data_IF_775827805657
#
_entry.id   IF_775827805657
#
_cell.length_a   1.000
_cell.length_b   1.000
_cell.length_c   1.000
_cell.angle_alpha   90.00
_cell.angle_beta   90.00
_cell.angle_gamma   90.00
#
_symmetry.space_group_name_H-M   'P 1'
#
loop_
_entity.id
_entity.type
_entity.pdbx_description
1 polymer ?
#
# COMPACT_ATOMS: atom_id res chain seq x y z
N UNK A 1 -13.80 48.23 44.28
CA UNK A 1 -14.03 47.15 43.91
C UNK A 1 -13.98 47.15 41.86
N UNK A 2 -12.80 46.59 41.81
CA UNK A 2 -13.09 46.93 40.16
C UNK A 2 -12.43 45.17 39.64
N UNK A 3 -13.15 45.08 38.81
CA UNK A 3 -13.74 43.60 38.07
C UNK A 3 -12.53 43.64 37.20
N UNK A 4 -11.72 42.62 37.19
CA UNK A 4 -10.83 41.77 36.19
C UNK A 4 -11.64 41.45 35.13
N UNK A 5 -12.05 41.61 33.80
CA UNK A 5 -12.47 40.57 32.85
C UNK A 5 -11.82 40.01 32.07
N UNK A 6 -11.59 38.62 32.10
CA UNK A 6 -10.06 37.59 31.33
C UNK A 6 -10.23 37.62 30.18
N UNK A 7 -8.85 38.61 29.28
CA UNK A 7 -9.07 38.26 28.20
C UNK A 7 -8.53 37.29 27.61
N UNK A 8 -9.61 36.15 27.14
CA UNK A 8 -9.44 35.19 26.45
C UNK A 8 -9.58 34.80 24.63
N UNK A 9 -8.34 34.50 24.40
CA UNK A 9 -8.61 33.86 23.08
C UNK A 9 -8.68 34.34 21.50
N UNK A 10 -7.67 34.65 20.73
CA UNK A 10 -7.85 34.41 19.68
C UNK A 10 -5.94 34.03 19.29
N UNK A 11 -6.28 32.60 19.52
CA UNK A 11 -4.90 32.28 18.47
C UNK A 11 -5.58 30.27 18.43
N UNK A 12 -6.17 30.28 17.21
CA UNK A 12 -6.42 29.28 16.88
C UNK A 12 -7.05 29.55 15.05
N UNK A 13 -6.81 30.06 14.37
CA UNK A 13 -7.06 30.31 12.75
C UNK A 13 -5.66 30.61 12.11
N UNK A 14 -4.66 30.04 11.64
CA UNK A 14 -3.82 30.22 10.59
C UNK A 14 -3.21 29.28 10.11
N UNK A 15 -3.61 28.29 10.19
CA UNK A 15 -2.78 26.76 9.66
C UNK A 15 -3.77 25.92 8.49
N UNK A 16 -4.87 26.57 8.04
CA UNK A 16 -5.89 25.21 6.91
C UNK A 16 -5.67 26.14 5.83
N UNK A 17 -5.15 27.59 5.50
CA UNK A 17 -5.16 27.68 3.83
C UNK A 17 -4.08 27.60 3.04
N UNK A 18 -3.04 27.17 3.35
CA UNK A 18 -1.95 26.91 2.02
C UNK A 18 -1.38 25.62 1.84
N UNK A 19 -2.45 24.42 1.94
CA UNK A 19 -2.36 23.31 1.70
C UNK A 19 -2.66 23.13 -0.06
N UNK A 20 -1.90 22.63 -0.71
CA UNK A 20 -1.95 23.07 -2.13
C UNK A 20 -3.02 22.05 -2.50
N UNK A 21 -4.43 22.44 -3.34
CA UNK A 21 -5.46 21.38 -3.70
C UNK A 21 -4.69 20.45 -4.52
N UNK A 22 -5.17 18.97 -4.11
CA UNK A 22 -4.80 17.91 -4.54
C UNK A 22 -5.13 17.83 -5.78
N UNK A 23 -3.98 17.20 -6.46
CA UNK A 23 -3.51 16.92 -7.80
C UNK A 23 -5.03 15.96 -8.51
N UNK A 24 -5.21 16.56 -9.45
CA UNK A 24 -6.64 16.24 -10.04
C UNK A 24 -6.32 14.88 -11.13
N UNK A 25 -6.82 14.03 -11.45
CA UNK A 25 -6.25 12.73 -12.03
C UNK A 25 -6.64 13.41 -13.94
N UNK A 26 -5.10 12.65 -14.49
CA UNK A 26 -5.04 12.76 -15.91
C UNK A 26 -6.38 11.86 -16.24
N UNK A 27 -7.02 10.68 -15.21
CA UNK A 27 -8.39 9.70 -15.85
C UNK A 27 -8.28 9.45 -15.14
N UNK A 28 -9.63 10.12 -14.94
CA UNK A 28 -10.57 9.37 -13.23
C UNK A 28 -11.46 8.30 -13.39
N UNK A 29 -12.02 7.68 -12.43
CA UNK A 29 -12.97 6.55 -12.51
C UNK A 29 -12.80 5.72 -13.27
N UNK A 30 -11.97 5.18 -13.87
CA UNK A 30 -11.64 4.34 -15.30
C UNK A 30 -12.12 2.99 -14.43
N UNK A 31 -13.06 1.85 -15.22
CA UNK A 31 -12.89 0.99 -15.42
C UNK A 31 -12.57 -0.25 -15.54
N UNK A 32 -11.79 -0.99 -14.10
CA UNK A 32 -10.59 -2.12 -14.78
C UNK A 32 -11.65 -3.21 -14.92
N UNK A 33 -12.82 -3.68 -14.47
CA UNK A 33 -13.48 -5.38 -14.48
C UNK A 33 -14.22 -5.13 -15.80
N UNK A 34 -14.83 -4.45 -16.00
CA UNK A 34 -15.91 -4.25 -17.19
C UNK A 34 -17.42 -4.54 -16.44
N UNK A 35 -17.55 -4.09 -15.45
CA UNK A 35 -18.51 -3.91 -14.40
C UNK A 35 -19.20 -2.03 -14.29
N UNK A 36 -20.07 -1.98 -14.02
CA UNK A 36 -20.46 -0.91 -13.30
C UNK A 36 -20.06 -0.20 -11.89
N UNK A 37 -19.50 -1.40 -11.22
CA UNK A 37 -19.21 -0.84 -9.95
C UNK A 37 -18.22 -0.26 -9.35
N UNK A 38 -18.26 0.77 -8.59
CA UNK A 38 -17.36 1.98 -8.31
C UNK A 38 -15.95 1.88 -7.65
N UNK A 39 -16.49 0.41 -7.12
CA UNK A 39 -15.37 -0.16 -6.20
C UNK A 39 -14.46 -0.77 -7.53
N UNK A 40 -14.67 -1.22 -8.07
CA UNK A 40 -13.92 -1.64 -9.39
C UNK A 40 -13.03 -0.76 -10.82
N UNK A 41 -12.73 0.63 -9.81
CA UNK A 41 -12.42 1.75 -10.84
C UNK A 41 -10.93 1.90 -10.15
N UNK A 42 -10.43 2.82 -11.02
CA UNK A 42 -9.10 3.36 -10.73
C UNK A 42 -8.84 4.63 -11.14
N UNK A 43 -7.71 5.54 -11.10
CA UNK A 43 -7.27 6.67 -11.14
C UNK A 43 -6.00 7.04 -11.78
N UNK A 44 -5.64 7.41 -12.84
CA UNK A 44 -4.17 7.43 -13.60
C UNK A 44 -3.73 8.89 -13.06
N UNK A 45 -2.65 9.51 -13.09
CA UNK A 45 -1.81 10.64 -12.60
C UNK A 45 -0.58 10.48 -13.88
N UNK A 46 -0.91 11.19 -14.78
CA UNK A 46 0.82 11.48 -15.38
C UNK A 46 1.65 12.88 -15.28
N UNK A 47 3.26 12.50 -15.90
CA UNK A 47 3.79 13.51 -15.51
C UNK A 47 3.14 14.65 -16.19
N UNK A 48 3.64 16.41 -15.97
CA UNK A 48 2.60 17.18 -16.48
C UNK A 48 3.04 17.30 -17.98
N UNK A 49 4.41 16.68 -18.97
CA UNK A 49 4.78 16.77 -19.71
C UNK A 49 5.26 15.22 -19.65
N UNK A 50 4.57 14.96 -21.45
CA UNK A 50 4.76 13.29 -21.78
C UNK A 50 6.73 13.04 -21.88
N UNK A 51 7.01 11.74 -20.88
CA UNK A 51 8.48 11.80 -20.93
C UNK A 51 9.08 11.77 -22.13
N UNK A 52 10.00 11.74 -22.71
CA UNK A 52 11.24 11.11 -23.53
C UNK A 52 11.41 9.57 -24.01
N UNK A 53 11.21 9.13 -22.51
CA UNK A 53 11.44 7.50 -22.82
C UNK A 53 10.17 7.09 -21.59
N UNK A 54 9.52 6.08 -21.69
CA UNK A 54 8.95 5.57 -20.87
C UNK A 54 9.01 5.33 -19.41
N UNK A 55 7.93 6.22 -19.19
CA UNK A 55 8.39 5.93 -17.42
C UNK A 55 8.09 5.20 -16.49
N UNK A 56 8.79 4.67 -15.24
CA UNK A 56 8.08 4.04 -14.08
C UNK A 56 6.82 4.15 -13.91
N UNK A 57 5.89 3.32 -13.67
CA UNK A 57 4.55 3.11 -13.35
C UNK A 57 4.80 2.59 -11.55
N UNK A 58 4.21 3.62 -10.79
CA UNK A 58 4.19 3.80 -9.24
C UNK A 58 2.43 3.24 -9.13
N UNK A 59 2.09 2.09 -8.79
CA UNK A 59 1.13 1.47 -8.85
C UNK A 59 0.64 1.32 -6.75
N UNK A 60 -0.41 2.22 -6.43
CA UNK A 60 -0.77 2.27 -5.43
C UNK A 60 -2.32 1.43 -4.70
N UNK A 61 -2.36 0.80 -3.54
CA UNK A 61 -3.14 0.65 -3.20
C UNK A 61 -4.01 0.94 -1.61
N UNK A 62 -4.90 1.84 -1.86
CA UNK A 62 -5.27 2.50 -0.70
C UNK A 62 -5.41 0.97 0.62
N UNK A 63 -5.41 1.77 1.75
CA UNK A 63 -6.12 1.24 3.12
C UNK A 63 -7.13 1.22 3.42
N UNK A 64 -7.64 0.84 4.49
CA UNK A 64 -8.62 0.95 4.95
C UNK A 64 -9.52 -0.27 5.88
N UNK A 65 -8.23 -0.82 6.20
CA UNK A 65 -8.92 -2.51 6.90
C UNK A 65 -10.09 -3.38 6.16
N UNK A 66 -9.69 -3.28 4.44
CA UNK A 66 -10.38 -4.00 3.81
C UNK A 66 -12.23 -4.10 3.57
N UNK A 67 -12.25 -2.61 4.24
CA UNK A 67 -13.73 -2.98 4.46
C UNK A 67 -13.99 -1.14 4.23
N UNK A 68 -13.07 -0.53 3.56
CA UNK A 68 -13.42 1.30 3.22
C UNK A 68 -12.01 1.22 2.73
N UNK A 69 -12.25 2.63 2.75
CA UNK A 69 -10.94 3.41 1.64
C UNK A 69 -11.27 3.70 0.38
N UNK A 70 -10.40 4.42 -0.37
CA UNK A 70 -10.98 4.64 -2.00
C UNK A 70 -9.63 5.57 -2.46
N UNK A 71 -9.96 5.01 -3.64
CA UNK A 71 -8.36 5.39 -4.83
C UNK A 71 -8.14 7.22 -4.68
N UNK A 72 -9.13 7.77 -4.27
CA UNK A 72 -8.87 9.39 -4.14
C UNK A 72 -7.66 9.53 -2.57
N UNK A 73 -8.08 8.82 -1.85
CA UNK A 73 -7.30 8.87 -0.58
C UNK A 73 -5.42 8.44 -0.85
N UNK A 74 -4.92 9.57 -1.41
CA UNK A 74 -3.87 9.48 -2.19
C UNK A 74 -2.84 10.72 -1.56
N UNK A 75 -3.23 11.34 -0.80
CA UNK A 75 -2.64 12.80 0.13
C UNK A 75 -1.52 13.04 -1.24
N UNK A 76 -0.25 13.23 -1.12
CA UNK A 76 0.51 14.61 -1.36
C UNK A 76 1.66 13.18 -2.73
N UNK A 77 1.14 11.86 -2.44
CA UNK A 77 1.60 11.17 -3.46
C UNK A 77 1.85 11.53 -5.17
N UNK A 78 0.59 11.18 -5.78
CA UNK A 78 0.09 11.81 -6.75
C UNK A 78 0.99 13.02 -7.27
N UNK A 79 1.22 13.74 -6.59
CA UNK A 79 2.05 14.62 -7.19
C UNK A 79 3.55 14.97 -6.99
N UNK A 80 3.66 13.98 -6.05
CA UNK A 80 5.25 13.91 -5.48
C UNK A 80 5.64 12.67 -6.62
N UNK A 81 5.13 11.64 -7.19
CA UNK A 81 5.53 10.67 -8.31
C UNK A 81 5.60 11.56 -9.58
N UNK A 82 4.61 12.16 -10.12
CA UNK A 82 3.95 12.82 -11.33
C UNK A 82 5.60 13.65 -11.27
N UNK A 83 6.00 14.75 -10.36
CA UNK A 83 7.13 16.02 -10.14
C UNK A 83 8.18 14.82 -10.57
N UNK A 84 8.32 14.03 -10.02
CA UNK A 84 9.54 13.12 -10.63
C UNK A 84 9.39 12.19 -11.85
N UNK A 85 8.56 12.55 -12.66
CA UNK A 85 8.17 11.80 -13.95
C UNK A 85 7.89 10.67 -13.77
N UNK A 86 6.70 10.21 -12.49
CA UNK A 86 6.22 8.64 -12.99
C UNK A 86 5.02 8.77 -13.30
N UNK A 87 4.72 7.79 -14.03
CA UNK A 87 2.92 7.36 -13.81
C UNK A 87 2.82 7.46 -12.38
N UNK A 88 1.29 7.43 -11.91
CA UNK A 88 0.99 7.46 -10.65
C UNK A 88 -0.53 6.64 -10.72
N UNK A 89 -0.73 5.44 -10.19
CA UNK A 89 -1.88 4.69 -10.55
C UNK A 89 -2.81 4.51 -9.22
N UNK A 90 -3.72 5.13 -8.99
CA UNK A 90 -4.39 4.54 -7.52
C UNK A 90 -5.88 4.07 -7.80
N UNK A 91 -5.64 2.31 -7.51
CA UNK A 91 -7.22 1.71 -7.72
C UNK A 91 -7.64 1.56 -6.35
N UNK A 92 -9.19 1.66 -6.56
CA UNK A 92 -9.97 0.84 -5.82
C UNK A 92 -9.81 -0.52 -5.82
N UNK A 93 -10.90 -0.90 -4.59
CA UNK A 93 -11.38 -2.84 -4.85
C UNK A 93 -12.46 -3.24 -3.88
N UNK A 94 -12.96 -3.86 -4.49
CA UNK A 94 -14.18 -4.40 -3.57
C UNK A 94 -13.72 -4.64 -1.94
N UNK A 95 -14.84 -4.68 -1.29
CA UNK A 95 -14.40 -4.87 0.36
C UNK A 95 -14.99 -6.25 0.84
N UNK A 96 -14.08 -6.56 1.96
CA UNK A 96 -13.96 -8.05 2.28
C UNK A 96 -15.99 -8.21 2.62
N UNK A 97 -16.50 -7.15 3.14
CA UNK A 97 -17.83 -7.23 4.14
C UNK A 97 -18.96 -7.66 2.70
N UNK A 98 -18.47 -7.94 1.24
CA UNK A 98 -19.31 -8.60 0.43
C UNK A 98 -18.74 -9.09 -0.54
N UNK A 99 -17.74 -9.20 -0.16
CA UNK A 99 -16.89 -9.92 -1.39
C UNK A 99 -15.17 -10.49 -0.48
N UNK A 100 -15.29 -12.02 -0.84
CA UNK A 100 -14.11 -12.75 -0.37
C UNK A 100 -12.76 -12.44 -0.79
N UNK A 101 -11.83 -12.64 0.37
CA UNK A 101 -10.55 -12.28 -0.13
C UNK A 101 -10.05 -12.53 -1.38
N UNK A 102 -10.35 -13.63 -1.67
CA UNK A 102 -9.42 -13.95 -3.31
C UNK A 102 -10.14 -13.29 -4.05
N UNK A 103 -11.38 -13.18 -4.57
CA UNK A 103 -12.05 -11.92 -5.62
C UNK A 103 -11.46 -10.59 -4.97
N UNK A 104 -11.37 -10.18 -3.58
CA UNK A 104 -10.23 -8.97 -3.85
C UNK A 104 -8.70 -9.05 -4.29
N UNK A 105 -8.27 -9.89 -4.52
CA UNK A 105 -6.94 -10.30 -4.83
C UNK A 105 -6.77 -10.59 -6.25
N UNK A 106 -8.08 -10.53 -7.13
CA UNK A 106 -8.41 -10.61 -8.19
C UNK A 106 -8.89 -9.40 -8.87
N UNK A 107 -9.56 -8.62 -8.35
CA UNK A 107 -10.31 -7.07 -8.03
C UNK A 107 -8.39 -6.61 -8.26
N UNK A 108 -7.80 -6.33 -7.54
CA UNK A 108 -6.01 -5.19 -7.80
C UNK A 108 -5.46 -6.21 -8.62
N UNK A 109 -5.25 -7.69 -9.62
CA UNK A 109 -4.93 -8.34 -10.76
C UNK A 109 -5.17 -7.70 -11.71
N UNK A 110 -6.79 -7.79 -12.17
CA UNK A 110 -7.38 -6.95 -13.04
C UNK A 110 -7.43 -5.60 -13.62
N UNK A 111 -7.19 -5.07 -11.76
CA UNK A 111 -6.25 -3.35 -11.70
C UNK A 111 -5.23 -3.15 -12.70
N UNK A 112 -4.00 -4.38 -11.75
CA UNK A 112 -2.62 -4.32 -12.94
C UNK A 112 -2.89 -4.46 -14.33
N UNK A 113 -3.91 -5.33 -14.70
CA UNK A 113 -3.73 -5.79 -16.20
C UNK A 113 -4.37 -4.77 -16.94
N UNK A 114 -5.19 -3.75 -16.33
CA UNK A 114 -5.71 -2.69 -17.34
C UNK A 114 -4.53 -1.96 -17.25
N UNK A 115 -4.10 -1.67 -15.91
CA UNK A 115 -2.91 -0.21 -16.01
C UNK A 115 -1.35 -0.72 -16.92
N UNK A 116 -1.32 -2.13 -16.93
CA UNK A 116 -0.37 -2.53 -18.14
C UNK A 116 -0.80 -2.61 -19.59
N UNK A 117 -2.00 -2.71 -19.89
CA UNK A 117 -2.30 -2.38 -21.05
C UNK A 117 -2.41 -0.98 -21.54
N UNK A 118 -2.86 -0.30 -20.87
CA UNK A 118 -2.89 1.09 -20.83
C UNK A 118 -1.92 2.22 -20.29
N UNK A 119 -0.85 1.61 -19.66
CA UNK A 119 0.37 2.53 -19.23
C UNK A 119 1.20 3.39 -20.16
N UNK A 120 1.43 2.54 -21.19
CA UNK A 120 1.83 3.90 -22.38
C UNK A 120 1.06 4.53 -23.08
N UNK A 121 0.05 4.88 -23.02
CA UNK A 121 -0.83 6.14 -23.15
C UNK A 121 -0.85 7.55 -22.30
N UNK A 122 -0.10 7.15 -20.61
CA UNK A 122 -0.09 7.94 -20.18
C UNK A 122 1.73 8.17 -20.29
N UNK A 123 2.17 7.64 -20.83
CA UNK A 123 3.82 7.80 -21.10
C UNK A 123 4.65 6.57 -20.26
N UNK A 124 3.67 5.52 -19.63
CA UNK A 124 4.40 4.61 -18.90
C UNK A 124 5.12 3.03 -19.42
N UNK A 125 5.89 2.47 -18.35
CA UNK A 125 6.53 1.50 -18.89
C UNK A 125 5.49 0.22 -18.11
N UNK A 126 4.70 -0.49 -19.10
CA UNK A 126 4.28 -1.58 -18.59
C UNK A 126 5.11 -2.53 -18.01
N UNK A 127 6.10 -2.41 -17.72
CA UNK A 127 7.17 -3.46 -17.57
C UNK A 127 8.07 -3.15 -16.77
N UNK A 128 7.99 -1.93 -15.91
CA UNK A 128 8.68 -0.72 -14.85
C UNK A 128 7.73 -0.57 -13.52
N UNK A 129 6.77 -1.57 -13.28
CA UNK A 129 5.90 -1.06 -11.78
C UNK A 129 6.68 -1.43 -10.88
N UNK A 130 6.38 -0.35 -9.80
CA UNK A 130 6.80 -0.66 -8.30
C UNK A 130 5.39 -0.56 -7.96
N UNK A 131 4.81 -1.99 -7.02
CA UNK A 131 3.73 -1.82 -6.64
C UNK A 131 3.65 -1.40 -5.20
N UNK A 132 2.73 -0.56 -4.55
CA UNK A 132 3.15 -0.04 -3.16
C UNK A 132 1.51 0.11 -2.56
N UNK A 133 1.38 0.09 -1.31
CA UNK A 133 0.42 0.40 -0.93
C UNK A 133 0.36 0.64 0.90
N UNK A 134 -0.51 0.82 1.40
CA UNK A 134 -0.92 1.45 2.84
C UNK A 134 -1.42 0.41 3.83
N UNK A 135 -1.09 -0.14 4.64
CA UNK A 135 -1.96 -1.11 5.57
C UNK A 135 -3.16 -2.11 5.08
N UNK A 136 -4.12 -2.56 4.92
CA UNK A 136 -4.71 -3.50 4.30
C UNK A 136 -4.22 -3.37 3.12
N UNK A 137 -3.81 -2.58 2.18
CA UNK A 137 -3.39 -1.93 0.83
C UNK A 137 -1.90 -2.24 0.64
N UNK A 138 -0.95 -2.51 1.76
CA UNK A 138 0.23 -3.25 1.75
C UNK A 138 0.12 -4.25 1.97
N UNK A 139 -0.30 -4.92 2.47
CA UNK A 139 -0.58 -6.23 2.76
C UNK A 139 -1.35 -7.43 1.22
N UNK A 140 -2.27 -6.85 0.99
CA UNK A 140 -2.82 -6.60 -0.95
C UNK A 140 -1.61 -6.65 -1.65
N UNK A 141 -0.83 -5.46 -1.78
CA UNK A 141 0.53 -5.29 -2.40
C UNK A 141 1.72 -6.05 -1.97
N UNK A 142 1.90 -6.43 -0.81
CA UNK A 142 3.01 -7.67 -0.45
C UNK A 142 2.78 -9.26 -1.07
N UNK A 143 0.97 -9.65 -0.71
CA UNK A 143 1.12 -10.43 -1.69
C UNK A 143 0.57 -11.07 -2.65
N UNK A 144 0.65 -9.81 -3.70
CA UNK A 144 0.21 -10.10 -5.51
C UNK A 144 1.99 -9.98 -6.20
N UNK A 145 2.92 -9.56 -5.00
CA UNK A 145 4.29 -9.27 -5.61
C UNK A 145 4.55 -10.69 -5.07
N UNK A 146 4.16 -11.32 -4.36
CA UNK A 146 4.41 -12.50 -3.95
C UNK A 146 3.93 -13.72 -4.71
N UNK A 147 2.55 -13.70 -4.17
CA UNK A 147 2.06 -14.75 -4.91
C UNK A 147 1.67 -14.57 -6.52
N UNK A 148 1.93 -15.06 -7.65
CA UNK A 148 1.85 -15.45 -8.95
C UNK A 148 0.62 -15.47 -9.05
N UNK A 149 -0.58 -16.34 -8.67
CA UNK A 149 -2.23 -17.04 -9.18
C UNK A 149 -2.71 -15.74 -9.75
N UNK A 150 -3.08 -15.58 -8.97
CA UNK A 150 -3.86 -13.69 -9.54
C UNK A 150 -3.67 -12.95 -10.64
N UNK A 151 -1.84 -13.04 -10.82
CA UNK A 151 -1.71 -12.45 -11.71
C UNK A 151 -1.66 -12.92 -12.92
N UNK A 152 -1.64 -14.53 -13.20
CA UNK A 152 -1.24 -15.36 -13.44
C UNK A 152 -2.76 -15.79 -14.56
N UNK A 153 -3.93 -15.52 -13.59
CA UNK A 153 -5.21 -15.45 -14.03
C UNK A 153 -5.50 -14.27 -15.28
N UNK A 154 -4.62 -12.81 -14.89
CA UNK A 154 -4.89 -12.39 -16.18
C UNK A 154 -3.59 -12.49 -17.07
N UNK A 155 -3.00 -13.02 -17.11
CA UNK A 155 -1.97 -13.27 -17.94
C UNK A 155 -0.50 -12.34 -17.63
N UNK A 156 -0.83 -12.27 -17.03
CA UNK A 156 0.69 -11.58 -15.88
C UNK A 156 1.29 -12.44 -15.28
N UNK A 157 2.72 -11.86 -15.23
CA UNK A 157 3.79 -12.22 -14.56
C UNK A 157 4.86 -11.46 -13.22
N UNK A 158 5.05 -11.90 -12.16
CA UNK A 158 5.81 -10.93 -11.33
C UNK A 158 6.72 -10.02 -12.13
N UNK A 159 7.35 -10.27 -13.04
CA UNK A 159 8.71 -9.74 -14.25
C UNK A 159 8.25 -8.11 -14.08
N UNK A 160 6.64 -7.86 -14.48
CA UNK A 160 6.40 -6.22 -14.43
C UNK A 160 6.90 -5.71 -13.48
N UNK A 161 7.53 -6.45 -12.10
CA UNK A 161 7.31 -5.33 -10.60
C UNK A 161 8.73 -5.12 -11.20
N UNK A 162 9.28 -3.69 -10.40
CA UNK A 162 10.86 -3.82 -10.22
C UNK A 162 10.84 -3.47 -8.95
N UNK A 163 10.30 -3.69 -8.29
CA UNK A 163 9.32 -3.57 -6.35
C UNK A 163 8.55 -3.48 -6.00
N UNK A 164 8.56 -3.79 -4.77
CA UNK A 164 7.20 -3.58 -3.78
C UNK A 164 7.37 -3.13 -2.40
N UNK A 165 6.55 -1.99 -2.09
CA UNK A 165 7.08 -0.80 -1.06
C UNK A 165 5.36 -0.99 -0.22
N UNK A 166 5.22 -2.12 0.86
CA UNK A 166 4.11 -2.09 1.51
C UNK A 166 4.62 -1.14 2.84
N UNK A 167 3.72 -0.34 3.14
CA UNK A 167 3.49 0.59 4.19
C UNK A 167 2.93 0.38 4.98
N UNK A 168 3.82 -0.29 6.48
CA UNK A 168 3.06 -0.43 7.64
C UNK A 168 1.49 -0.85 8.14
N UNK A 169 1.64 -2.57 7.29
CA UNK A 169 0.77 -3.48 7.45
C UNK A 169 0.96 -4.47 8.87
N UNK A 170 0.05 -5.44 9.60
CA UNK A 170 0.30 -5.96 10.28
C UNK A 170 0.11 -7.50 9.90
N UNK A 171 -0.01 -7.96 8.51
CA UNK A 171 -0.78 -9.16 7.97
C UNK A 171 0.07 -9.79 6.99
N UNK A 172 1.66 -9.91 7.26
CA UNK A 172 2.22 -10.50 6.11
C UNK A 172 1.97 -12.04 6.24
N UNK A 173 1.84 -12.44 7.24
CA UNK A 173 2.01 -13.39 8.44
C UNK A 173 0.45 -13.99 9.06
N UNK A 174 -0.02 -14.03 8.16
CA UNK A 174 -1.84 -13.54 9.03
C UNK A 174 -1.92 -15.04 10.40
N UNK A 175 -1.39 -16.56 10.20
CA UNK A 175 -1.41 -16.81 11.40
C UNK A 175 -0.81 -16.32 12.79
N UNK A 176 0.13 -15.58 12.71
CA UNK A 176 1.63 -15.22 13.46
C UNK A 176 0.72 -14.00 13.98
N UNK A 177 -0.08 -13.15 13.33
CA UNK A 177 -0.48 -11.65 13.79
C UNK A 177 -1.59 -12.49 14.20
N UNK A 178 -2.44 -13.30 14.05
CA UNK A 178 -3.83 -13.96 14.72
C UNK A 178 -3.16 -14.20 16.57
N UNK A 179 -2.15 -15.14 16.29
CA UNK A 179 -1.36 -15.53 17.54
C UNK A 179 -0.63 -14.51 18.90
N UNK A 180 -0.45 -13.28 18.03
CA UNK A 180 0.55 -12.38 19.06
C UNK A 180 -0.96 -11.29 19.51
N UNK A 181 -2.01 -10.88 18.43
CA UNK A 181 -2.87 -10.38 18.44
C UNK A 181 -3.72 -10.74 19.80
N UNK A 182 -3.81 -12.21 19.96
CA UNK A 182 -4.67 -12.87 20.76
C UNK A 182 -3.78 -12.59 22.26
N UNK A 183 -2.31 -12.68 22.27
CA UNK A 183 -1.60 -12.79 23.41
C UNK A 183 -1.94 -11.20 24.30
N UNK A 184 -1.70 -10.37 22.85
CA UNK A 184 -1.61 -9.32 23.67
C UNK A 184 -2.65 -9.00 24.21
N UNK A 185 -3.93 -9.31 23.96
CA UNK A 185 -5.45 -9.17 24.73
C UNK A 185 -5.37 -9.85 25.88
N UNK A 186 -5.39 -11.03 25.18
CA UNK A 186 -5.07 -11.89 26.95
C UNK A 186 -4.43 -11.30 27.86
N UNK A 187 -3.15 -10.87 28.20
CA UNK A 187 -2.49 -10.13 28.73
C UNK A 187 -3.17 -8.86 29.47
N UNK A 188 -3.84 -8.54 28.71
CA UNK A 188 -4.42 -6.59 28.94
C UNK A 188 -5.87 -6.91 29.37
N UNK A 189 -6.11 -8.35 29.66
CA UNK A 189 -6.91 -8.85 30.02
C UNK A 189 -8.52 -8.12 29.02
N UNK A 190 -8.17 -8.42 27.83
CA UNK A 190 -9.58 -8.01 27.05
C UNK A 190 -9.72 -9.33 25.98
N UNK A 191 -11.06 -9.52 26.52
CA UNK A 191 -12.00 -10.92 25.70
C UNK A 191 -11.57 -10.37 24.16
N UNK A 192 -11.68 -11.82 23.58
CA UNK A 192 -11.17 -11.80 22.14
C UNK A 192 -12.43 -11.11 21.33
N UNK A 193 -11.96 -10.38 20.38
CA UNK A 193 -12.90 -9.31 19.25
C UNK A 193 -13.90 -9.90 18.54
N UNK A 194 -15.13 -10.04 18.58
CA UNK A 194 -16.33 -10.38 17.50
C UNK A 194 -16.03 -10.16 16.37
N UNK A 195 -15.08 -9.54 15.81
CA UNK A 195 -14.60 -9.73 14.39
C UNK A 195 -13.43 -9.10 13.95
N UNK A 196 -12.54 -9.49 13.86
CA UNK A 196 -11.35 -9.48 13.93
C UNK A 196 -10.47 -10.17 12.55
N UNK A 197 -8.65 -10.05 12.49
CA UNK A 197 -8.12 -10.88 11.43
C UNK A 197 -8.53 -12.37 11.17
N UNK A 198 -9.02 -13.06 11.85
CA UNK A 198 -9.66 -14.73 12.07
C UNK A 198 -10.71 -14.55 10.99
N UNK A 199 -11.90 -13.36 11.02
CA UNK A 199 -13.33 -13.51 10.46
C UNK A 199 -12.45 -12.78 8.94
N UNK A 200 -11.49 -11.51 8.93
CA UNK A 200 -11.77 -11.04 7.65
C UNK A 200 -10.88 -11.70 6.79
N UNK A 201 -9.70 -13.41 7.42
CA UNK A 201 -8.80 -13.89 6.49
C UNK A 201 -9.94 -15.14 6.20
N UNK A 202 -11.17 -15.49 6.51
CA UNK A 202 -11.92 -16.23 6.24
C UNK A 202 -12.04 -17.17 7.27
N UNK A 203 -11.59 -17.55 8.37
CA UNK A 203 -12.35 -18.12 9.67
C UNK A 203 -11.63 -19.41 9.51
N UNK A 204 -10.66 -19.93 9.02
CA UNK A 204 -10.17 -20.92 8.68
C UNK A 204 -8.54 -20.66 8.63
N UNK A 205 -7.71 -21.69 9.42
CA UNK A 205 -6.57 -21.57 9.31
C UNK A 205 -5.60 -21.51 7.99
N UNK A 206 -6.07 -23.19 7.44
CA UNK A 206 -5.62 -22.95 5.81
C UNK A 206 -6.02 -21.97 4.73
N UNK A 207 -6.77 -21.58 5.24
CA UNK A 207 -6.89 -20.15 4.18
C UNK A 207 -5.85 -18.32 5.14
N UNK A 208 -5.77 -18.70 6.33
CA UNK A 208 -5.22 -17.62 6.92
C UNK A 208 -3.40 -17.86 6.39
N UNK A 209 -2.88 -19.29 6.60
CA UNK A 209 -1.94 -19.31 5.71
C UNK A 209 -1.71 -19.64 4.63
N UNK A 210 -2.90 -19.26 3.75
CA UNK A 210 -2.72 -19.29 2.02
C UNK A 210 -3.21 -17.67 2.12
N UNK A 211 -3.46 -16.64 2.82
CA UNK A 211 -3.23 -15.29 2.47
C UNK A 211 -2.40 -14.87 3.36
N UNK A 212 -1.55 -15.33 3.68
CA UNK A 212 0.14 -14.91 4.19
C UNK A 212 0.89 -14.67 2.79
N UNK A 213 1.40 -13.76 2.84
CA UNK A 213 2.79 -13.19 1.94
C UNK A 213 4.02 -14.21 1.82
N UNK A 214 3.97 -14.62 3.41
CA UNK A 214 5.15 -15.10 3.79
C UNK A 214 5.36 -16.61 3.51
N UNK A 215 3.91 -17.16 3.53
CA UNK A 215 3.77 -18.39 2.59
C UNK A 215 4.07 -18.74 1.57
N UNK A 216 4.31 -17.79 0.35
CA UNK A 216 4.45 -18.12 -1.38
C UNK A 216 5.78 -17.84 -1.44
N UNK A 217 6.82 -17.18 -0.65
CA UNK A 217 7.49 -16.58 -0.75
C UNK A 217 8.83 -18.14 -1.17
N UNK A 218 9.69 -17.80 -2.25
CA UNK A 218 10.10 -19.04 -2.97
C UNK A 218 10.97 -18.43 -3.77
N UNK A 219 12.81 -18.92 -3.97
CA UNK A 219 13.40 -18.91 -4.72
C UNK A 219 13.15 -18.98 -6.26
N UNK A 220 14.34 -17.98 -7.31
CA UNK A 220 13.44 -18.28 -8.51
C UNK A 220 12.62 -18.00 -9.17
N UNK A 221 11.07 -17.30 -7.91
CA UNK A 221 9.94 -16.95 -8.76
C UNK A 221 9.95 -15.83 -9.52
N UNK A 222 10.96 -15.06 -9.33
CA UNK A 222 11.00 -13.34 -10.20
C UNK A 222 10.37 -12.71 -9.02
N UNK A 223 9.80 -12.71 -7.86
CA UNK A 223 9.76 -11.88 -6.82
C UNK A 223 10.50 -10.63 -6.64
N UNK A 224 9.91 -9.63 -6.74
CA UNK A 224 10.52 -8.12 -7.14
C UNK A 224 11.23 -7.91 -5.32
N UNK A 225 12.69 -6.48 -5.86
CA UNK A 225 12.66 -6.09 -4.81
C UNK A 225 11.98 -5.57 -3.63
N UNK A 226 11.80 -5.63 -2.15
CA UNK A 226 11.28 -5.28 -0.99
C UNK A 226 11.90 -4.03 -0.04
N UNK A 227 11.13 -2.84 -0.39
CA UNK A 227 11.26 -1.88 1.13
C UNK A 227 9.92 -1.97 1.77
N UNK A 228 10.17 -2.49 3.56
CA UNK A 228 8.88 -2.89 4.22
C UNK A 228 9.08 -1.49 4.91
N UNK A 229 7.82 -0.30 4.81
CA UNK A 229 8.07 0.55 5.84
C UNK A 229 7.35 0.18 7.11
N UNK A 230 7.38 0.36 8.12
CA UNK A 230 6.72 0.28 9.41
C UNK A 230 7.03 1.24 10.58
N UNK A 231 6.06 1.45 11.41
CA UNK A 231 5.81 2.38 12.37
C UNK A 231 6.53 1.73 13.62
N UNK A 232 8.01 2.59 13.94
CA UNK A 232 8.60 1.46 15.01
C UNK A 232 8.41 1.48 16.31
N UNK A 233 7.02 1.81 16.55
CA UNK A 233 6.62 2.45 17.83
C UNK A 233 5.02 1.10 18.12
N UNK A 234 4.84 0.94 16.50
CA UNK A 234 3.12 -0.21 16.76
C UNK A 234 3.77 -1.51 17.63
N UNK A 235 2.02 -2.17 17.79
CA UNK A 235 2.66 -3.04 18.21
C UNK A 235 2.68 -4.33 17.62
N UNK A 236 1.90 -4.37 16.07
CA UNK A 236 1.93 -5.40 15.33
C UNK A 236 2.84 -5.30 14.15
N UNK A 237 2.91 -4.03 13.51
CA UNK A 237 3.56 -4.24 12.69
C UNK A 237 5.18 -3.85 12.78
N UNK A 238 5.82 -4.26 13.59
CA UNK A 238 7.27 -4.29 13.89
C UNK A 238 7.84 -5.84 13.49
N UNK A 239 6.58 -6.27 13.88
CA UNK A 239 7.20 -7.96 14.03
C UNK A 239 6.46 -8.70 12.78
N UNK A 240 5.56 -8.14 11.75
CA UNK A 240 5.41 -8.67 10.76
C UNK A 240 6.22 -8.23 9.73
N UNK A 241 6.54 -6.77 9.75
CA UNK A 241 7.86 -6.42 8.74
C UNK A 241 8.92 -7.16 8.39
N UNK A 242 9.72 -7.56 9.91
CA UNK A 242 10.60 -8.75 10.03
C UNK A 242 10.44 -9.58 9.51
N UNK A 243 8.96 -10.69 9.57
CA UNK A 243 8.99 -11.58 9.54
C UNK A 243 8.85 -11.76 8.04
N UNK A 244 8.52 -10.81 7.61
CA UNK A 244 8.21 -10.44 5.86
C UNK A 244 9.49 -10.70 5.20
N UNK A 245 10.58 -9.60 5.37
CA UNK A 245 12.04 -9.25 5.37
C UNK A 245 12.89 -10.80 5.52
N UNK A 246 12.93 -11.44 6.76
CA UNK A 246 13.47 -12.68 6.83
C UNK A 246 12.71 -13.59 5.89
N UNK A 247 11.92 -14.38 5.80
CA UNK A 247 11.20 -14.55 4.52
C UNK A 247 11.74 -14.53 3.20
N UNK A 248 11.69 -13.34 2.84
CA UNK A 248 12.00 -12.80 1.74
C UNK A 248 13.88 -13.01 1.30
N UNK A 249 14.58 -12.48 2.25
CA UNK A 249 15.88 -12.71 2.27
C UNK A 249 16.87 -14.02 2.59
N UNK A 250 15.89 -15.20 3.53
CA UNK A 250 16.46 -16.66 3.51
C UNK A 250 16.24 -17.25 2.17
N UNK A 251 15.46 -16.74 0.88
CA UNK A 251 15.37 -16.97 -0.53
C UNK A 251 16.16 -16.36 -1.15
N UNK A 252 17.39 -15.77 -0.71
CA UNK A 252 17.85 -14.70 -1.91
C UNK A 252 17.17 -13.55 -2.06
N UNK A 253 15.98 -12.83 -1.90
CA UNK A 253 15.71 -12.09 -2.31
C UNK A 253 15.56 -10.62 -1.91
N UNK A 254 16.23 -9.87 -2.52
CA UNK A 254 16.57 -8.42 -1.92
C UNK A 254 15.29 -7.95 -0.83
N UNK A 255 15.18 -7.79 0.30
CA UNK A 255 14.37 -6.76 1.27
C UNK A 255 15.27 -6.34 2.40
N UNK A 256 14.32 -4.74 2.36
CA UNK A 256 14.81 -4.03 3.95
C UNK A 256 13.32 -3.76 4.40
N UNK A 257 13.52 -3.83 5.63
CA UNK A 257 12.56 -3.45 6.60
C UNK A 257 13.34 -2.44 7.30
N UNK A 258 12.29 -1.04 7.18
CA UNK A 258 12.84 0.28 7.81
C UNK A 258 11.59 0.80 8.43
N UNK A 259 11.80 1.30 10.21
CA UNK A 259 10.92 1.34 10.91
C UNK A 259 11.45 2.80 11.16
N UNK A 260 10.34 3.33 11.05
CA UNK A 260 10.27 4.66 11.21
C UNK A 260 10.26 5.45 12.57
N UNK A 261 10.77 5.74 12.95
CA UNK A 261 10.46 6.61 14.58
C UNK A 261 9.67 7.94 14.43
N UNK A 262 9.41 8.57 15.60
CA UNK A 262 8.50 9.36 15.39
C UNK A 262 6.97 9.83 14.89
N UNK A 263 6.27 8.35 14.12
CA UNK A 263 5.76 8.99 13.14
C UNK A 263 4.18 7.65 13.56
N UNK A 264 3.15 7.72 13.15
CA UNK A 264 1.89 6.60 13.56
C UNK A 264 1.40 6.21 12.36
N UNK A 265 0.34 5.26 12.41
CA UNK A 265 0.15 4.37 11.06
C UNK A 265 -0.29 5.58 10.11
N UNK A 266 -0.95 6.43 10.56
CA UNK A 266 -1.68 7.65 9.60
C UNK A 266 -0.58 8.24 9.12
N UNK A 267 0.66 8.76 9.97
CA UNK A 267 1.29 9.97 9.50
C UNK A 267 2.11 9.15 8.28
N UNK A 268 2.48 7.80 8.55
CA UNK A 268 3.73 7.21 7.85
C UNK A 268 3.58 7.39 6.35
N UNK A 269 1.48 7.15 6.43
CA UNK A 269 0.97 7.22 5.12
C UNK A 269 0.92 8.88 4.56
N UNK A 270 0.20 9.38 5.12
CA UNK A 270 0.34 10.90 4.68
C UNK A 270 1.53 11.69 4.35
N UNK A 271 2.06 11.43 5.37
CA UNK A 271 3.91 12.19 5.30
C UNK A 271 4.45 11.62 3.83
N UNK A 272 4.29 10.52 3.44
CA UNK A 272 5.08 9.96 2.25
C UNK A 272 4.57 11.04 0.92
N UNK A 273 5.82 11.53 0.66
CA UNK A 273 6.28 12.78 -0.34
C UNK A 273 6.22 14.37 0.70
N UNK A 274 6.54 14.14 1.93
CA UNK A 274 6.79 15.43 2.18
C UNK A 274 8.75 15.07 2.36
N UNK A 275 9.40 16.91 1.75
CA UNK A 275 10.28 16.89 1.89
C UNK A 275 11.26 16.28 3.42
N UNK A 276 12.74 15.80 3.56
CA UNK A 276 12.80 15.30 5.00
C UNK A 276 12.20 14.51 5.51
N UNK A 277 11.09 13.40 4.90
CA UNK A 277 10.39 13.11 5.34
C UNK A 277 11.06 11.47 5.28
N UNK A 278 11.48 10.72 6.72
CA UNK A 278 12.62 9.55 6.63
C UNK A 278 11.82 8.16 5.75
N UNK A 279 10.63 8.02 5.75
CA UNK A 279 10.53 7.68 4.46
C UNK A 279 9.94 7.52 3.16
N UNK A 280 9.79 8.53 3.30
CA UNK A 280 10.08 9.35 1.76
C UNK A 280 11.76 9.05 1.13
N UNK A 281 12.84 9.41 2.28
CA UNK A 281 14.00 9.39 1.66
C UNK A 281 14.25 8.00 1.60
N UNK A 282 13.66 7.05 2.12
CA UNK A 282 13.84 5.18 1.72
C UNK A 282 13.45 4.95 0.86
N UNK A 283 11.93 5.59 -0.06
CA UNK A 283 11.46 5.09 -0.76
C UNK A 283 12.07 5.78 -2.09
N UNK A 284 12.95 7.26 -2.11
CA UNK A 284 13.39 7.93 -3.28
C UNK A 284 15.12 6.33 -3.49
N UNK A 285 15.10 6.39 -2.00
CA UNK A 285 16.83 5.96 -2.32
C UNK A 285 16.48 4.21 -3.01
N UNK A 286 15.24 3.89 -2.89
CA UNK A 286 14.87 2.33 -3.39
C UNK A 286 14.45 2.42 -4.48
N UNK A 287 14.04 3.26 -4.86
CA UNK A 287 13.13 3.26 -6.38
C UNK A 287 14.45 3.69 -7.22
N UNK A 288 15.60 4.44 -7.13
CA UNK A 288 16.96 4.66 -7.04
C UNK A 288 17.24 3.48 -8.08
N UNK A 289 17.46 2.57 -7.05
CA UNK A 289 18.50 1.52 -6.96
C UNK A 289 16.99 0.48 -7.87
N UNK A 290 15.91 0.02 -7.60
CA UNK A 290 15.55 -0.78 -8.57
C UNK A 290 14.60 -0.74 -9.69
N UNK A 291 14.70 0.98 -10.03
CA UNK A 291 14.80 1.57 -11.61
C UNK A 291 15.89 1.98 -12.22
N UNK A 292 16.99 1.75 -11.66
CA UNK A 292 18.33 1.77 -12.80
C UNK A 292 19.13 0.77 -13.63
N UNK A 293 18.14 -0.17 -13.64
CA UNK A 293 17.85 -1.58 -14.41
C UNK A 293 17.67 -1.30 -15.77
#
# INVERSE_FOLDING_TARGET
MRSLLPLLAAFSLAYAADAPAPLAPTKADVPYAGTSDFRQTLNVYGPAAKPAKPAPVIFWIHGGGWRGGEKTTVQLKPKFFTDLGYVFVSTNHRYITTTPMNEIFADIAKSLRWTHDHAAEFGGDPNRIVIMGHSSGAQLAAYLAIDERPLKAEGLSLSMFKGCVPVDADTFDVPAVIELATANRKAAGKPEPKYGHREIFGGKPELWTDYSATTHVAAGKGIPPFLILYDAAAALTPDQAKRLERALTTKGIQAKAFGAANTTHGKINSDLGLPNDPSTTEVLSFLKTVLAK
#
